data_IF_184426957456
#
_entry.id   IF_184426957456
#
_cell.length_a   1.000
_cell.length_b   1.000
_cell.length_c   1.000
_cell.angle_alpha   90.00
_cell.angle_beta   90.00
_cell.angle_gamma   90.00
#
_symmetry.space_group_name_H-M   'P 1'
#
loop_
_entity.id
_entity.type
_entity.pdbx_description
1 polymer ?
#
# COMPACT_ATOMS: atom_id res chain seq x y z
N UNK A 1 10.16 -7.43 7.51
CA UNK A 1 8.44 -6.74 7.24
C UNK A 1 7.54 -8.19 7.45
N UNK A 2 6.29 -7.44 8.25
CA UNK A 2 5.60 -8.86 8.42
C UNK A 2 4.40 -8.61 7.40
N UNK A 3 3.73 -9.77 7.26
CA UNK A 3 2.51 -10.10 6.32
C UNK A 3 1.61 -10.33 7.11
N UNK A 4 0.59 -9.30 6.33
CA UNK A 4 -1.07 -9.47 6.91
C UNK A 4 -2.10 -10.29 5.64
N UNK A 5 -2.67 -11.27 5.66
CA UNK A 5 -3.27 -11.54 4.69
C UNK A 5 -4.64 -10.97 4.58
N UNK A 6 -5.25 -10.10 3.44
CA UNK A 6 -6.61 -9.92 3.82
C UNK A 6 -7.58 -10.83 2.53
N UNK A 7 -7.81 -11.90 3.33
CA UNK A 7 -8.69 -13.29 2.08
C UNK A 7 -9.70 -12.20 2.11
N UNK A 8 -10.15 -11.27 2.41
CA UNK A 8 -11.63 -10.68 2.31
C UNK A 8 -11.63 -9.47 1.76
N UNK A 9 -10.43 -9.10 1.12
CA UNK A 9 -10.20 -7.70 0.30
C UNK A 9 -10.83 -6.14 0.95
N UNK A 10 -11.37 -6.51 2.02
CA UNK A 10 -11.77 -5.37 2.87
C UNK A 10 -11.15 -4.96 3.90
N UNK A 11 -10.20 -5.92 4.39
CA UNK A 11 -9.44 -5.59 6.08
C UNK A 11 -8.64 -4.56 5.50
N UNK A 12 -7.88 -3.83 4.26
CA UNK A 12 -6.41 -2.96 4.22
C UNK A 12 -6.71 -1.47 4.28
N UNK A 13 -8.50 -1.16 4.61
CA UNK A 13 -8.34 0.22 4.87
C UNK A 13 -8.51 0.26 6.34
N UNK A 14 -8.85 -0.88 6.91
CA UNK A 14 -9.01 -1.03 8.13
C UNK A 14 -7.53 -1.03 9.01
N UNK A 15 -6.12 -1.67 7.66
CA UNK A 15 -5.08 -1.26 8.68
C UNK A 15 -4.53 0.02 8.48
N UNK A 16 -5.05 0.36 7.53
CA UNK A 16 -4.49 2.12 6.76
C UNK A 16 -4.58 2.75 7.69
N UNK A 17 -5.92 2.70 7.93
CA UNK A 17 -7.04 3.61 9.17
C UNK A 17 -6.03 3.29 10.61
N UNK A 18 -5.48 2.49 10.83
CA UNK A 18 -4.89 1.93 12.17
C UNK A 18 -3.53 2.59 12.12
N UNK A 19 -2.93 2.06 10.99
CA UNK A 19 -1.48 3.10 10.73
C UNK A 19 -1.50 4.41 10.76
N UNK A 20 -2.64 5.00 10.01
CA UNK A 20 -2.81 6.54 10.13
C UNK A 20 -2.89 7.24 11.45
N UNK A 21 -4.02 6.09 12.42
CA UNK A 21 -3.59 7.18 13.59
C UNK A 21 -2.51 6.81 14.76
N UNK A 22 -1.44 5.96 14.36
CA UNK A 22 -0.39 5.63 14.87
C UNK A 22 0.77 7.33 14.49
N UNK A 23 0.54 8.19 13.41
CA UNK A 23 1.11 8.98 12.61
C UNK A 23 0.44 9.85 11.43
N UNK A 24 0.54 10.71 11.46
CA UNK A 24 0.88 11.44 9.46
C UNK A 24 1.41 10.59 8.84
N UNK A 25 0.62 10.21 7.69
CA UNK A 25 1.01 9.10 6.61
C UNK A 25 1.10 10.15 5.36
N UNK A 26 1.63 9.12 3.74
CA UNK A 26 1.29 9.79 2.53
C UNK A 26 1.20 8.16 2.20
N UNK A 27 0.13 8.25 1.01
CA UNK A 27 0.20 7.17 0.66
C UNK A 27 0.66 7.05 -1.01
N UNK A 28 0.97 6.65 -1.52
CA UNK A 28 1.42 6.56 -3.47
C UNK A 28 0.60 5.25 -3.75
N UNK A 29 -0.01 5.13 -5.09
CA UNK A 29 -0.63 4.13 -5.85
C UNK A 29 0.58 4.18 -6.70
N UNK A 30 0.88 3.17 -6.48
CA UNK A 30 1.82 1.99 -7.47
C UNK A 30 1.31 1.34 -8.54
N UNK A 31 1.22 1.53 -10.21
CA UNK A 31 0.62 0.96 -11.28
C UNK A 31 1.63 -0.15 -11.66
N UNK A 32 0.91 -0.77 -12.42
CA UNK A 32 1.69 -2.06 -13.28
C UNK A 32 2.18 -1.18 -14.31
N UNK A 33 3.36 -2.09 -14.83
CA UNK A 33 4.34 -1.38 -15.53
C UNK A 33 3.69 -1.29 -17.43
N UNK A 34 2.60 -2.13 -17.51
CA UNK A 34 2.34 -1.44 -18.68
C UNK A 34 0.90 -0.29 -18.59
N UNK A 35 0.89 -0.10 -17.71
CA UNK A 35 -0.23 1.10 -17.19
C UNK A 35 0.46 2.39 -17.72
N UNK A 36 0.20 3.47 -18.39
CA UNK A 36 0.37 4.95 -18.52
C UNK A 36 0.13 5.78 -17.44
N UNK A 37 0.63 7.14 -17.78
CA UNK A 37 0.39 8.28 -16.62
C UNK A 37 -1.09 8.78 -16.19
N UNK A 38 -2.05 8.62 -17.45
CA UNK A 38 -3.45 8.60 -17.79
C UNK A 38 -4.09 8.03 -17.19
N UNK A 39 -3.69 6.94 -16.22
CA UNK A 39 -4.29 5.60 -15.59
C UNK A 39 -4.14 6.22 -14.40
N UNK A 40 -3.52 7.34 -13.56
CA UNK A 40 -3.74 8.01 -12.44
C UNK A 40 -5.37 8.22 -12.28
N UNK A 41 -5.88 8.38 -11.41
CA UNK A 41 -7.57 8.85 -11.20
C UNK A 41 -7.28 9.62 -9.67
N UNK A 42 -7.76 10.77 -9.52
CA UNK A 42 -8.02 11.46 -8.34
C UNK A 42 -8.36 10.60 -6.96
N UNK A 43 -7.87 10.73 -5.96
CA UNK A 43 -6.78 11.91 -6.00
C UNK A 43 -5.49 11.67 -6.08
N UNK A 44 -5.28 10.49 -6.91
CA UNK A 44 -3.75 10.11 -7.23
C UNK A 44 -3.09 10.86 -8.76
N UNK A 45 -2.38 11.52 -8.53
CA UNK A 45 -1.51 11.97 -9.97
C UNK A 45 -0.71 11.80 -10.26
N UNK A 46 -0.09 11.34 -11.53
CA UNK A 46 0.95 11.21 -11.72
C UNK A 46 2.53 12.36 -11.38
N UNK A 47 3.10 11.21 -10.36
CA UNK A 47 4.74 11.98 -9.90
C UNK A 47 5.42 12.79 -11.27
N UNK A 48 6.02 14.08 -11.21
CA UNK A 48 6.33 15.18 -12.15
C UNK A 48 8.14 14.79 -12.30
N UNK A 49 8.47 13.49 -11.14
CA UNK A 49 9.95 13.32 -10.96
C UNK A 49 9.82 11.69 -10.24
N UNK A 50 11.06 11.21 -10.64
CA UNK A 50 11.00 10.13 -9.50
C UNK A 50 11.26 10.16 -8.28
N UNK A 51 10.49 10.53 -7.87
CA UNK A 51 10.84 10.53 -6.13
C UNK A 51 11.14 9.34 -5.67
N UNK A 52 12.32 9.22 -5.53
CA UNK A 52 13.01 8.05 -4.56
C UNK A 52 12.46 7.52 -3.28
N UNK A 53 11.64 6.75 -4.22
CA UNK A 53 10.57 5.75 -2.80
C UNK A 53 11.45 4.24 -2.93
N UNK A 54 11.42 4.42 -1.27
CA UNK A 54 11.65 2.41 -1.32
C UNK A 54 10.83 1.94 -2.06
N UNK A 55 11.35 1.08 -3.00
CA UNK A 55 9.74 0.12 -4.07
C UNK A 55 9.40 -0.84 -2.77
N UNK A 56 8.11 -0.63 -3.26
CA UNK A 56 7.18 -2.14 -3.15
C UNK A 56 8.21 -3.52 -3.20
N UNK A 57 8.66 -4.36 -2.02
CA UNK A 57 9.70 -5.70 -2.88
C UNK A 57 8.47 -6.55 -3.89
N UNK A 58 8.83 -6.33 -5.51
CA UNK A 58 7.90 -7.00 -6.13
C UNK A 58 8.11 -8.90 -5.64
N UNK A 59 6.90 -9.37 -6.66
CA UNK A 59 7.76 -10.67 -6.34
C UNK A 59 8.79 -11.40 -7.29
N UNK A 60 8.85 -10.69 -8.40
CA UNK A 60 9.80 -10.82 -9.36
C UNK A 60 10.79 -9.44 -9.45
N UNK A 61 11.99 -9.90 -9.06
CA UNK A 61 13.11 -8.72 -9.46
C UNK A 61 12.93 -7.65 -10.69
N UNK A 62 12.61 -7.38 -11.37
CA UNK A 62 12.04 -6.36 -12.84
C UNK A 62 10.99 -5.78 -12.99
N UNK A 63 10.28 -5.41 -11.85
CA UNK A 63 9.08 -4.81 -11.95
C UNK A 63 8.83 -3.37 -11.87
N UNK A 64 9.54 -2.46 -12.79
CA UNK A 64 9.70 -0.88 -12.51
C UNK A 64 7.80 -0.38 -12.54
N UNK A 65 7.25 -0.42 -11.17
CA UNK A 65 6.36 0.45 -10.88
C UNK A 65 6.39 1.97 -11.34
N UNK A 66 5.35 2.66 -12.10
CA UNK A 66 4.91 3.67 -11.71
C UNK A 66 4.04 4.36 -10.99
N UNK A 67 4.49 5.08 -10.07
CA UNK A 67 3.87 5.57 -9.02
C UNK A 67 3.60 7.48 -8.75
N UNK A 68 2.23 7.48 -7.92
CA UNK A 68 1.79 8.92 -8.18
C UNK A 68 2.41 9.51 -7.36
N UNK A 69 2.32 10.90 -6.94
CA UNK A 69 3.00 11.76 -5.95
C UNK A 69 2.16 11.24 -4.82
N UNK A 70 2.59 11.47 -3.84
CA UNK A 70 2.37 11.68 -2.40
C UNK A 70 0.98 12.20 -2.12
N UNK A 71 -0.02 11.34 -1.61
CA UNK A 71 -1.70 12.17 -0.87
C UNK A 71 -1.40 12.14 0.38
N UNK A 72 -1.57 12.69 1.06
CA UNK A 72 -1.68 12.96 2.59
C UNK A 72 -2.87 11.63 2.74
N UNK A 73 -2.70 11.16 4.07
CA UNK A 73 -3.87 10.15 4.62
C UNK A 73 -4.52 10.80 5.44
N UNK A 74 -5.48 11.78 5.09
CA UNK A 74 -6.90 11.96 6.53
C UNK A 74 -8.01 11.35 6.63
N UNK A 75 -8.51 12.21 7.24
CA UNK A 75 -10.12 11.41 7.59
C UNK A 75 -11.08 11.24 5.65
N UNK A 76 -10.84 12.67 5.04
CA UNK A 76 -11.57 12.32 3.94
C UNK A 76 -10.85 11.72 2.95
N UNK A 77 -9.44 11.57 2.60
CA UNK A 77 -8.39 10.48 2.25
C UNK A 77 -9.14 9.06 2.43
N UNK A 78 -9.41 8.93 3.59
CA UNK A 78 -9.43 7.58 4.08
C UNK A 78 -11.18 7.01 3.75
N UNK A 79 -11.73 7.98 3.94
CA UNK A 79 -13.40 8.03 3.37
C UNK A 79 -13.39 7.78 2.17
N UNK A 80 -13.03 8.51 1.90
CA UNK A 80 -12.67 8.21 -0.28
C UNK A 80 -12.37 6.57 -0.31
N UNK A 81 -11.34 6.49 0.39
CA UNK A 81 -10.85 5.01 0.10
C UNK A 81 -11.49 4.12 0.18
N UNK A 82 -12.51 4.10 1.60
CA UNK A 82 -13.01 3.02 1.92
C UNK A 82 -14.33 3.00 1.14
N UNK A 83 -14.76 4.27 0.34
CA UNK A 83 -15.69 4.06 -0.59
C UNK A 83 -15.21 3.54 -2.10
N UNK A 84 -14.11 3.43 -2.64
CA UNK A 84 -13.44 2.72 -3.75
C UNK A 84 -12.60 1.60 -3.38
N UNK A 85 -12.79 1.02 -2.02
CA UNK A 85 -12.33 -0.28 -1.69
C UNK A 85 -11.89 -1.61 -3.02
N UNK A 86 -12.87 -1.59 -3.42
CA UNK A 86 -13.37 -2.87 -4.40
C UNK A 86 -12.08 -2.62 -6.04
N UNK A 87 -12.39 -0.99 -5.97
CA UNK A 87 -11.83 -0.46 -7.20
C UNK A 87 -10.97 -0.66 -7.51
N UNK A 88 -9.54 -0.60 -6.65
CA UNK A 88 -8.47 -0.97 -6.53
C UNK A 88 -7.75 -1.83 -6.92
N UNK A 89 -8.12 -3.05 -7.32
CA UNK A 89 -7.85 -4.03 -7.93
C UNK A 89 -7.50 -4.39 -9.20
N UNK A 90 -8.35 -3.39 -9.68
CA UNK A 90 -8.34 -2.92 -11.54
C UNK A 90 -7.27 -1.82 -11.16
N UNK A 91 -7.10 -1.06 -10.29
CA UNK A 91 -6.54 0.10 -10.58
C UNK A 91 -4.92 0.47 -10.48
N UNK A 92 -4.32 -0.82 -9.58
CA UNK A 92 -2.82 -0.72 -9.81
C UNK A 92 -2.61 -1.79 -8.80
N UNK A 93 -0.98 -1.72 -9.05
CA UNK A 93 -0.07 -3.09 -8.17
C UNK A 93 -0.29 -2.75 -7.10
N UNK A 94 0.26 -1.51 -6.89
CA UNK A 94 0.08 -1.49 -5.17
C UNK A 94 -0.37 -0.10 -4.34
N UNK A 95 -0.24 -0.18 -3.34
CA UNK A 95 -0.68 1.40 -2.37
C UNK A 95 0.06 1.08 -1.28
N UNK A 96 1.23 2.04 -1.63
CA UNK A 96 2.36 1.97 -0.85
C UNK A 96 2.35 3.23 0.28
N UNK A 97 2.67 3.38 1.94
CA UNK A 97 2.42 4.48 2.62
C UNK A 97 3.63 4.50 3.41
N UNK A 98 4.07 5.71 3.50
CA UNK A 98 5.53 6.60 3.64
C UNK A 98 5.14 7.29 4.53
N UNK A 99 6.06 7.78 5.60
CA UNK A 99 6.23 8.58 6.83
C UNK A 99 6.05 9.96 5.53
N UNK A 100 5.54 11.49 6.02
CA UNK A 100 5.54 12.42 5.22
C UNK A 100 7.50 12.87 5.18
N UNK A 101 7.82 12.99 4.20
CA UNK A 101 8.73 13.70 3.82
C UNK A 101 10.33 13.02 4.00
N UNK A 102 9.87 11.28 4.29
CA UNK A 102 10.71 10.03 4.47
C UNK A 102 10.49 9.03 2.84
N UNK A 103 11.73 8.67 2.46
CA UNK A 103 11.77 7.54 1.73
C UNK A 103 11.33 5.82 2.17
N UNK A 104 10.95 6.10 3.97
CA UNK A 104 11.21 4.47 3.95
C UNK A 104 9.35 4.16 4.18
N UNK A 105 9.69 2.76 3.56
CA UNK A 105 8.26 2.26 3.06
C UNK A 105 7.57 1.82 4.75
N UNK A 106 6.44 2.70 4.92
CA UNK A 106 5.42 1.90 6.43
C UNK A 106 5.12 0.63 6.12
N UNK A 107 4.22 0.29 4.63
CA UNK A 107 3.47 -0.39 4.59
C UNK A 107 3.55 -0.32 2.99
N UNK A 108 2.97 -1.69 2.46
CA UNK A 108 2.51 -1.73 1.39
C UNK A 108 0.99 -3.06 0.58
N UNK A 109 -0.24 -2.09 0.65
CA UNK A 109 -1.52 -2.91 0.03
C UNK A 109 -0.98 -3.17 -1.05
N UNK A 110 -1.48 -4.43 -1.12
CA UNK A 110 -0.96 -5.54 -2.80
C UNK A 110 -2.75 -6.17 -3.28
N UNK A 111 -3.61 -4.92 -3.35
CA UNK A 111 -5.00 -5.90 -3.35
C UNK A 111 -5.45 -6.31 -4.12
N UNK A 112 -5.10 -6.32 -5.35
CA UNK A 112 -5.06 -7.89 -6.33
C UNK A 112 -4.71 -9.69 -5.93
N UNK A 113 -3.39 -9.53 -4.56
CA UNK A 113 -2.74 -10.31 -4.33
C UNK A 113 -3.65 -10.66 -2.39
N UNK A 114 -4.17 -10.00 -1.95
CA UNK A 114 -4.70 -10.02 -0.84
C UNK A 114 -3.78 -10.23 0.24
N UNK A 115 -2.86 -8.85 0.08
CA UNK A 115 -1.27 -8.87 1.06
C UNK A 115 -1.39 -7.79 1.37
N UNK A 116 -0.93 -7.60 2.71
CA UNK A 116 -0.38 -6.14 3.24
C UNK A 116 0.86 -6.33 3.50
N UNK A 117 2.07 -5.99 3.06
CA UNK A 117 3.38 -5.97 4.20
C UNK A 117 3.56 -4.47 4.82
N UNK A 118 3.94 -4.87 5.68
CA UNK A 118 4.21 -3.74 7.22
C UNK A 118 5.41 -3.85 7.62
N UNK A 119 6.09 -2.34 7.94
CA UNK A 119 7.32 -2.30 8.60
C UNK A 119 7.44 -3.16 10.22
N UNK A 120 8.63 -3.60 10.29
CA UNK A 120 8.11 -4.89 11.71
C UNK A 120 7.91 -3.95 12.48
N UNK A 121 8.60 -2.44 12.70
CA UNK A 121 8.65 -1.61 13.91
C UNK A 121 6.66 -1.76 14.34
N UNK A 122 5.94 -1.44 13.22
CA UNK A 122 4.42 -1.21 13.81
C UNK A 122 3.80 -2.61 13.68
N UNK A 123 4.59 -3.72 13.87
CA UNK A 123 3.79 -5.10 14.04
C UNK A 123 3.02 -5.06 15.57
N UNK A 124 3.76 -4.68 16.97
CA UNK A 124 3.18 -4.92 17.51
C UNK A 124 1.93 -3.75 18.47
N UNK A 125 1.72 -2.61 17.41
CA UNK A 125 0.74 -2.20 17.64
C UNK A 125 -0.88 -2.33 16.78
N UNK A 126 -0.22 -3.01 15.45
CA UNK A 126 -1.32 -3.57 14.51
C UNK A 126 -1.50 -4.72 15.37
N UNK A 127 -0.68 -5.55 16.06
CA UNK A 127 -1.20 -6.89 17.02
C UNK A 127 -1.90 -6.73 18.02
N UNK A 128 -1.79 -5.44 18.79
CA UNK A 128 -2.77 -4.70 19.49
C UNK A 128 -4.17 -4.19 18.98
N UNK A 129 -4.47 -4.06 17.63
CA UNK A 129 -5.35 -3.57 17.21
C UNK A 129 -6.31 -4.65 16.71
N UNK A 130 -5.92 -6.26 17.01
CA UNK A 130 -6.19 -7.15 16.69
C UNK A 130 -5.90 -7.89 14.94
N UNK A 131 -4.81 -6.79 14.50
CA UNK A 131 -4.28 -7.70 13.41
C UNK A 131 -3.81 -8.92 13.54
N UNK A 132 -3.85 -10.31 12.53
CA UNK A 132 -2.31 -11.07 12.66
C UNK A 132 -1.69 -10.99 11.37
N UNK A 133 -0.42 -10.69 12.00
CA UNK A 133 0.71 -10.70 11.60
C UNK A 133 1.78 -11.63 11.46
N UNK A 134 2.25 -12.39 9.80
CA UNK A 134 3.16 -13.08 10.13
C UNK A 134 4.59 -12.79 9.92
N UNK A 135 5.74 -13.39 10.30
CA UNK A 135 6.55 -12.97 9.86
C UNK A 135 7.36 -13.79 8.61
N UNK A 136 6.31 -15.04 8.00
CA UNK A 136 6.48 -15.96 7.65
C UNK A 136 5.96 -15.33 5.80
N UNK A 137 6.51 -15.47 4.57
CA UNK A 137 5.83 -15.07 3.60
C UNK A 137 4.51 -15.87 3.28
N UNK A 138 3.89 -15.91 2.46
CA UNK A 138 2.81 -16.77 2.18
C UNK A 138 3.00 -17.76 1.28
N UNK A 139 2.95 -19.08 1.73
CA UNK A 139 3.30 -19.94 0.61
C UNK A 139 3.22 -19.81 -0.98
N UNK A 140 2.00 -18.79 -1.11
CA UNK A 140 1.43 -18.73 -2.73
C UNK A 140 1.64 -17.63 -3.16
N UNK A 141 2.38 -16.66 -2.05
CA UNK A 141 3.01 -15.42 -2.99
C UNK A 141 4.11 -15.44 -4.13
N UNK A 142 4.84 -16.97 -4.20
CA UNK A 142 6.08 -16.79 -5.02
C UNK A 142 5.52 -17.28 -6.38
N UNK A 143 4.36 -17.89 -6.35
CA UNK A 143 4.30 -18.91 -7.84
C UNK A 143 3.17 -17.99 -8.66
N UNK A 144 4.11 -16.96 -9.00
CA UNK A 144 2.85 -16.35 -10.13
C UNK A 144 4.09 -15.37 -10.84
#
# INVERSE_FOLDING_TARGET
>A
MLYLEDGRRELWPQVVRALASMGHLDMVLCLYEDSGPGDFFAPFLAAKTEDFLEPVPPANDDVVTKCSRRVAVDDEFLSWLEQHTLDFEDWGHALALYRPRKYELIAAVIPHKGIILVADEFGSDLAAAGFLLSDETPDWWGDV
#
